data_IF_654309279881
#
_entry.id   IF_654309279881
#
_cell.length_a   1.000
_cell.length_b   1.000
_cell.length_c   1.000
_cell.angle_alpha   90.00
_cell.angle_beta   90.00
_cell.angle_gamma   90.00
#
_symmetry.space_group_name_H-M   'P 1'
#
loop_
_entity.id
_entity.type
_entity.pdbx_description
1 polymer ?
#
# COMPACT_ATOMS: atom_id res chain seq x y z
N UNK A 1 -16.73 5.06 -15.93
CA UNK A 1 -16.33 4.30 -14.35
C UNK A 1 -15.47 3.65 -15.33
N UNK A 2 -13.84 3.70 -15.42
CA UNK A 2 -12.97 2.95 -16.28
C UNK A 2 -12.42 1.33 -15.47
N UNK A 3 -12.70 0.36 -15.73
CA UNK A 3 -11.76 -0.87 -15.33
C UNK A 3 -10.72 -0.59 -15.00
N UNK A 4 -9.87 -1.00 -13.63
CA UNK A 4 -8.07 -0.82 -13.72
C UNK A 4 -7.28 0.07 -13.38
N UNK A 5 -8.47 1.14 -13.09
CA UNK A 5 -7.48 2.54 -12.39
C UNK A 5 -6.83 2.60 -11.50
N UNK A 6 -5.64 2.97 -11.55
CA UNK A 6 -5.14 2.99 -9.79
C UNK A 6 -5.71 4.13 -9.02
N UNK A 7 -5.99 3.77 -8.33
CA UNK A 7 -6.48 4.46 -7.10
C UNK A 7 -5.55 4.91 -5.68
N UNK A 8 -4.92 6.44 -5.91
CA UNK A 8 -4.06 6.54 -4.92
C UNK A 8 -4.86 6.89 -3.43
N UNK A 9 -3.55 6.15 -2.35
CA UNK A 9 -4.12 6.11 -1.25
C UNK A 9 -2.35 6.61 -0.19
N UNK A 10 -2.46 7.24 0.74
CA UNK A 10 -1.43 7.63 1.45
C UNK A 10 -1.30 7.40 2.80
N UNK A 11 -0.61 6.45 3.21
CA UNK A 11 -0.71 5.91 4.92
C UNK A 11 0.68 7.32 5.11
N UNK A 12 -0.24 7.97 6.77
CA UNK A 12 1.03 9.22 7.16
C UNK A 12 1.46 8.98 8.35
N UNK A 13 2.62 8.70 8.83
CA UNK A 13 3.20 8.17 9.84
C UNK A 13 3.37 9.61 10.50
N UNK A 14 3.00 10.02 11.72
CA UNK A 14 2.73 10.92 12.55
C UNK A 14 3.40 10.79 13.77
N UNK A 15 5.17 11.24 13.56
CA UNK A 15 5.60 11.52 14.53
C UNK A 15 7.21 12.02 13.66
N UNK A 16 7.63 13.16 14.82
CA UNK A 16 9.00 14.01 13.86
C UNK A 16 10.39 13.06 14.56
N UNK A 17 10.62 11.74 14.42
CA UNK A 17 11.39 11.06 14.82
C UNK A 17 12.66 11.07 13.06
N UNK A 18 13.45 11.92 13.36
CA UNK A 18 14.04 12.24 12.36
C UNK A 18 15.20 11.08 11.66
N UNK A 19 15.46 10.23 13.03
CA UNK A 19 16.38 9.21 12.56
C UNK A 19 15.25 7.69 11.64
N UNK A 20 14.30 7.34 12.53
CA UNK A 20 13.30 6.77 11.67
C UNK A 20 12.99 6.78 10.41
N UNK A 21 12.73 7.84 10.29
CA UNK A 21 11.72 8.77 9.23
C UNK A 21 12.75 8.33 7.50
N UNK A 22 14.14 8.32 7.69
CA UNK A 22 14.37 7.59 6.25
C UNK A 22 14.87 6.76 5.84
N UNK A 23 13.95 5.55 6.49
CA UNK A 23 14.01 4.10 6.29
C UNK A 23 12.92 2.92 6.43
N UNK A 24 11.63 3.86 6.24
CA UNK A 24 10.61 3.30 6.59
C UNK A 24 10.16 2.09 5.77
N UNK A 25 9.98 1.24 5.31
CA UNK A 25 9.45 0.02 4.34
C UNK A 25 8.18 -0.32 5.57
N UNK A 26 7.12 -0.82 4.61
CA UNK A 26 5.93 -1.23 5.10
C UNK A 26 5.65 -2.92 4.15
N UNK A 27 5.04 -3.78 4.43
CA UNK A 27 4.48 -4.88 4.78
C UNK A 27 3.30 -4.73 4.24
N UNK A 28 2.42 -5.36 3.61
CA UNK A 28 0.92 -5.38 3.53
C UNK A 28 0.46 -6.79 3.80
N UNK A 29 0.10 -7.38 5.04
CA UNK A 29 -0.08 -8.57 4.80
C UNK A 29 -1.83 -8.70 4.90
N UNK A 30 -2.26 -10.11 4.30
CA UNK A 30 -3.82 -10.24 3.77
C UNK A 30 -4.01 -11.33 3.70
N UNK A 31 -5.31 -12.37 3.25
CA UNK A 31 -5.72 -13.31 2.43
C UNK A 31 -5.49 -12.91 1.09
N UNK A 32 -4.55 -14.13 0.33
CA UNK A 32 -4.35 -13.81 -1.21
C UNK A 32 -5.33 -14.75 -2.32
N UNK A 33 -5.59 -13.67 -2.99
CA UNK A 33 -6.15 -14.38 -4.24
C UNK A 33 -5.61 -15.76 -4.46
N UNK A 34 -6.86 -16.81 -4.87
CA UNK A 34 -5.59 -18.20 -5.15
C UNK A 34 -5.45 -17.92 -6.33
N UNK A 35 -6.16 -17.34 -7.40
CA UNK A 35 -6.21 -17.30 -9.18
C UNK A 35 -5.30 -16.30 -9.17
N UNK A 36 -4.78 -15.56 -8.39
CA UNK A 36 -3.96 -14.39 -8.83
C UNK A 36 -3.09 -13.98 -7.37
N UNK A 37 -2.00 -14.73 -7.03
CA UNK A 37 -0.77 -14.89 -5.97
C UNK A 37 -0.13 -13.58 -6.11
N UNK A 38 -0.32 -12.84 -4.40
CA UNK A 38 0.70 -11.68 -4.86
C UNK A 38 -0.79 -10.48 -4.75
N UNK A 39 -2.07 -10.62 -4.94
CA UNK A 39 -2.54 -10.00 -4.78
C UNK A 39 -3.52 -10.30 -3.98
N UNK A 40 -4.72 -9.40 -3.15
CA UNK A 40 -5.20 -9.08 -2.30
C UNK A 40 -6.55 -10.25 -2.77
N UNK A 41 -7.41 -10.80 -1.94
CA UNK A 41 -8.20 -11.36 -2.17
C UNK A 41 -9.40 -10.42 -1.92
N UNK A 42 -10.45 -10.58 -2.82
CA UNK A 42 -12.18 -9.59 -2.51
C UNK A 42 -12.76 -11.01 -1.76
N UNK A 43 -12.72 -10.60 0.05
CA UNK A 43 -13.63 -11.21 0.97
C UNK A 43 -14.56 -10.79 1.22
N UNK A 44 -15.25 -10.37 0.07
CA UNK A 44 -16.74 -9.41 0.44
C UNK A 44 -17.48 -10.49 0.39
N UNK A 45 -19.12 -10.17 0.99
CA UNK A 45 -19.75 -10.87 1.07
C UNK A 45 -20.79 -11.54 -0.31
N UNK A 46 -22.01 -11.83 0.43
CA UNK A 46 -22.93 -12.14 -0.90
C UNK A 46 -23.15 -10.94 -1.92
N UNK A 47 -22.99 -11.34 -2.95
CA UNK A 47 -23.39 -10.39 -4.30
C UNK A 47 -22.16 -9.39 -4.90
N UNK A 48 -20.68 -9.83 -4.38
CA UNK A 48 -19.49 -9.36 -4.54
C UNK A 48 -18.91 -9.65 -5.70
N UNK A 49 -18.33 -8.86 -6.13
CA UNK A 49 -17.75 -9.30 -7.71
C UNK A 49 -16.86 -9.94 -7.94
N UNK A 50 -16.77 -11.51 -8.63
CA UNK A 50 -16.19 -12.65 -8.63
C UNK A 50 -14.85 -12.01 -9.85
N UNK A 51 -14.07 -12.79 -9.26
CA UNK A 51 -12.50 -12.47 -10.39
C UNK A 51 -11.95 -11.52 -10.21
N UNK A 52 -11.77 -10.85 -9.34
CA UNK A 52 -11.47 -9.18 -9.46
C UNK A 52 -10.61 -9.86 -7.81
N UNK A 53 -9.57 -9.54 -7.93
CA UNK A 53 -8.03 -8.88 -6.95
C UNK A 53 -8.05 -7.97 -6.93
N UNK A 54 -7.29 -7.33 -5.77
CA UNK A 54 -6.82 -5.74 -5.56
C UNK A 54 -5.36 -6.08 -5.81
N UNK A 55 -4.37 -5.43 -6.39
CA UNK A 55 -3.05 -5.39 -6.36
C UNK A 55 -2.71 -3.79 -6.04
N UNK A 56 -1.83 -4.21 -4.83
CA UNK A 56 -1.23 -2.55 -4.39
C UNK A 56 -0.20 -2.50 -5.35
N UNK A 57 0.38 -1.46 -5.61
CA UNK A 57 1.31 -0.61 -5.91
C UNK A 57 2.32 -0.10 -5.02
N UNK A 58 3.83 0.29 -5.16
CA UNK A 58 4.51 0.83 -4.21
C UNK A 58 4.96 2.42 -4.43
N UNK A 59 5.47 3.02 -4.11
CA UNK A 59 5.30 4.30 -4.40
C UNK A 59 6.43 4.41 -5.87
N UNK A 60 6.90 3.64 -6.22
CA UNK A 60 7.71 3.17 -7.21
C UNK A 60 6.85 2.59 -8.45
N UNK A 61 5.60 2.91 -8.51
CA UNK A 61 4.68 2.16 -9.09
C UNK A 61 5.14 0.71 -9.66
N UNK A 62 5.85 0.10 -8.97
CA UNK A 62 5.51 -1.57 -9.09
C UNK A 62 4.88 -2.11 -8.36
N UNK A 63 4.44 -3.35 -8.82
CA UNK A 63 3.42 -4.41 -7.95
C UNK A 63 4.46 -4.83 -6.79
N UNK A 64 3.48 -4.57 -5.24
CA UNK A 64 3.90 -4.71 -4.33
C UNK A 64 3.01 -6.09 -4.02
N UNK A 65 3.75 -7.32 -4.14
CA UNK A 65 2.84 -8.21 -3.51
C UNK A 65 2.80 -8.15 -2.06
N UNK A 66 1.46 -9.03 -2.01
CA UNK A 66 1.01 -9.24 -0.41
C UNK A 66 2.44 -10.35 0.47
N UNK A 67 3.02 -9.36 1.71
CA UNK A 67 4.17 -10.46 2.34
C UNK A 67 5.31 -10.16 2.32
N UNK A 68 5.06 -9.45 1.00
CA UNK A 68 6.86 -8.67 0.78
C UNK A 68 6.63 -6.98 1.07
N UNK A 69 8.52 -6.85 1.20
CA UNK A 69 8.61 -6.23 1.63
C UNK A 69 9.01 -4.48 0.70
N UNK A 70 8.18 -3.29 1.19
CA UNK A 70 7.80 -2.18 0.09
C UNK A 70 9.52 -1.59 -0.16
N UNK A 71 9.62 -1.17 -1.20
CA UNK A 71 10.76 -0.28 -1.80
C UNK A 71 10.79 0.84 -0.39
N UNK A 72 12.06 1.53 0.19
CA UNK A 72 12.37 2.13 1.33
C UNK A 72 11.63 3.48 0.82
N UNK A 73 10.51 4.17 1.76
CA UNK A 73 10.21 5.40 1.27
C UNK A 73 10.78 6.51 2.24
N UNK A 74 11.90 7.50 1.82
CA UNK A 74 11.57 8.69 2.33
C UNK A 74 10.12 9.53 2.70
N UNK A 75 10.26 9.05 4.58
CA UNK A 75 8.94 10.07 4.59
C UNK A 75 9.24 11.37 4.09
N UNK A 76 8.17 11.85 2.99
CA UNK A 76 7.94 13.61 2.92
C UNK A 76 7.92 14.36 4.47
N UNK A 77 8.83 15.07 4.80
CA UNK A 77 8.69 15.63 6.03
C UNK A 77 7.46 16.92 5.93
N UNK A 78 6.54 16.52 6.66
CA UNK A 78 5.67 17.53 6.62
C UNK A 78 6.27 18.92 6.84
N UNK A 79 6.31 19.64 6.24
CA UNK A 79 7.78 20.96 5.96
C UNK A 79 6.94 22.21 6.96
N UNK A 80 5.81 22.01 7.55
CA UNK A 80 4.58 23.20 8.04
C UNK A 80 4.62 22.59 9.27
N UNK A 81 4.70 21.73 10.28
CA UNK A 81 4.49 21.16 11.78
C UNK A 81 5.55 20.70 12.53
N UNK A 82 6.58 20.32 11.74
CA UNK A 82 8.20 20.04 13.10
C UNK A 82 8.88 21.69 12.91
N UNK A 83 7.94 22.91 12.86
CA UNK A 83 8.84 23.97 12.85
C UNK A 83 9.41 24.06 14.41
N UNK A 84 10.28 24.25 14.94
CA UNK A 84 10.58 24.79 16.11
C UNK A 84 9.76 25.50 16.69
#
# INVERSE_FOLDING_TARGET
MVANQKEDFTIKLEDCDTQISQNAAIIFNGQQDANQPGSLANTAGAGSATNVALQIYGPDGQALNIGETSSTVTLERWRKRCSA
#
